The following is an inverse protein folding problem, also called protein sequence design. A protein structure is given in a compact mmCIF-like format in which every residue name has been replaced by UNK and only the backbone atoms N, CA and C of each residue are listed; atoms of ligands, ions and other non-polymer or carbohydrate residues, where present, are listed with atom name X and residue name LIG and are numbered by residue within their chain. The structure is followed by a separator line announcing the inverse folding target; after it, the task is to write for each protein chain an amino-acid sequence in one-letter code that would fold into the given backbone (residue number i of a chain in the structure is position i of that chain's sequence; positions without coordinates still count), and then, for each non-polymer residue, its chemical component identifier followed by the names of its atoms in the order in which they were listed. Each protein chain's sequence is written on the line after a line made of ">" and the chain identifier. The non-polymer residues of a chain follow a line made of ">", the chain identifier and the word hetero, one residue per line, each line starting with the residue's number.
data_IF_746128651684
#
_entry.id   IF_746128651684
#
_cell.length_a   1.000
_cell.length_b   1.000
_cell.length_c   1.000
_cell.angle_alpha   90.00
_cell.angle_beta   90.00
_cell.angle_gamma   90.00
#
_symmetry.space_group_name_H-M   'P 1'
#
loop_
_entity.id
_entity.type
_entity.pdbx_description
1 polymer ?
#
# COMPACT_ATOMS: atom_id res chain seq x y z
N UNK A 1 57.08 -63.49 32.03
CA UNK A 1 56.08 -63.04 31.32
C UNK A 1 55.59 -61.39 31.63
N UNK A 2 55.95 -60.73 30.62
CA UNK A 2 55.46 -58.70 30.65
C UNK A 2 53.99 -59.22 29.71
N UNK A 3 53.03 -59.25 30.03
CA UNK A 3 51.70 -58.61 29.70
C UNK A 3 51.99 -56.92 29.12
N UNK A 4 51.74 -56.88 27.79
CA UNK A 4 51.70 -55.48 27.16
C UNK A 4 50.48 -55.33 27.19
N UNK A 5 49.83 -54.27 27.85
CA UNK A 5 48.50 -53.64 27.42
C UNK A 5 48.77 -52.87 26.30
N UNK A 6 47.95 -52.73 25.69
CA UNK A 6 47.90 -51.43 24.71
C UNK A 6 46.49 -50.96 24.69
N UNK A 7 46.93 -49.41 25.05
CA UNK A 7 45.85 -48.88 25.79
C UNK A 7 45.27 -48.40 23.79
N UNK A 8 44.39 -48.35 23.33
CA UNK A 8 43.96 -48.02 22.36
C UNK A 8 42.98 -46.49 22.37
N UNK A 9 43.42 -45.45 21.87
CA UNK A 9 43.21 -44.57 22.24
C UNK A 9 41.98 -43.84 20.99
N UNK A 10 40.71 -44.59 21.38
CA UNK A 10 39.66 -43.50 20.11
C UNK A 10 39.66 -42.50 19.56
N UNK A 11 39.31 -42.10 19.01
CA UNK A 11 39.79 -40.53 18.52
C UNK A 11 38.07 -40.09 18.24
N UNK A 12 37.44 -39.70 18.92
CA UNK A 12 35.92 -39.21 18.63
C UNK A 12 36.20 -37.95 17.79
N UNK A 13 36.25 -38.02 16.54
CA UNK A 13 36.35 -36.93 15.89
C UNK A 13 34.34 -36.09 16.09
N UNK A 14 33.98 -35.31 16.32
CA UNK A 14 33.02 -34.41 16.81
C UNK A 14 33.16 -33.63 15.34
N UNK A 15 31.87 -34.39 14.76
CA UNK A 15 31.53 -33.31 13.43
C UNK A 15 30.81 -32.12 13.92
N UNK A 16 31.17 -31.00 14.67
CA UNK A 16 30.31 -30.16 14.99
C UNK A 16 30.14 -29.63 13.29
N UNK A 17 28.81 -29.79 12.74
CA UNK A 17 27.55 -29.78 11.81
C UNK A 17 27.63 -28.19 11.61
N UNK A 18 28.35 -27.24 11.12
CA UNK A 18 27.85 -26.02 11.26
C UNK A 18 26.63 -25.86 10.59
N UNK A 19 25.39 -26.06 11.10
CA UNK A 19 24.30 -25.58 10.58
C UNK A 19 24.40 -24.16 9.92
N UNK A 20 24.64 -23.99 8.80
CA UNK A 20 24.90 -22.79 8.19
C UNK A 20 22.94 -22.13 8.10
N UNK A 21 22.33 -21.62 8.83
CA UNK A 21 21.26 -21.21 8.69
C UNK A 21 21.36 -20.48 7.48
N UNK A 22 20.49 -21.33 6.58
CA UNK A 22 19.87 -20.82 5.54
C UNK A 22 19.03 -19.61 5.84
N UNK A 23 19.17 -18.60 5.10
CA UNK A 23 18.30 -17.56 5.18
C UNK A 23 16.76 -18.08 5.08
N UNK A 24 16.09 -17.71 5.66
CA UNK A 24 14.30 -18.58 5.40
C UNK A 24 13.43 -17.94 4.05
N UNK A 25 13.83 -18.55 3.05
CA UNK A 25 12.96 -18.12 1.81
C UNK A 25 11.88 -17.48 2.05
N UNK A 26 11.77 -16.30 2.08
CA UNK A 26 10.39 -16.04 2.53
C UNK A 26 10.15 -15.06 1.18
N UNK A 27 8.84 -14.62 1.26
CA UNK A 27 7.74 -13.91 0.46
C UNK A 27 7.83 -12.19 1.07
N UNK A 28 8.70 -11.63 0.58
CA UNK A 28 9.04 -10.00 1.16
C UNK A 28 7.48 -9.25 0.57
N UNK A 29 6.67 -8.72 1.46
CA UNK A 29 5.98 -7.67 0.90
C UNK A 29 6.36 -5.99 1.51
N UNK A 30 6.62 -5.22 0.66
CA UNK A 30 6.47 -3.64 1.22
C UNK A 30 5.16 -3.44 1.74
N UNK A 31 5.62 -2.45 2.61
CA UNK A 31 4.60 -1.30 3.36
C UNK A 31 4.75 -0.21 3.09
N UNK A 32 4.55 0.86 2.36
CA UNK A 32 4.80 1.77 1.80
C UNK A 32 4.14 3.09 2.53
N UNK A 33 3.66 3.18 3.76
CA UNK A 33 2.85 4.48 4.64
C UNK A 33 4.25 5.28 5.54
N UNK A 34 3.22 6.52 5.23
CA UNK A 34 4.29 7.28 6.55
C UNK A 34 4.05 7.08 7.84
N UNK A 35 4.93 7.09 8.80
CA UNK A 35 4.98 6.79 10.11
C UNK A 35 5.90 8.06 10.84
N UNK A 36 5.65 8.86 10.13
CA UNK A 36 6.31 10.38 11.06
C UNK A 36 5.46 11.29 9.74
N UNK A 37 5.78 12.48 9.88
CA UNK A 37 4.96 13.89 9.71
C UNK A 37 3.33 13.75 9.77
N UNK A 38 2.58 14.83 8.55
CA UNK A 38 1.40 15.38 8.77
C UNK A 38 0.41 13.67 9.16
N UNK A 39 0.75 13.03 8.21
CA UNK A 39 -0.04 11.80 7.59
C UNK A 39 0.07 10.82 8.55
N UNK A 40 1.03 10.82 9.53
CA UNK A 40 1.11 9.33 10.57
C UNK A 40 0.43 9.30 10.95
N UNK A 41 -0.62 9.94 11.37
CA UNK A 41 -1.71 10.07 12.27
C UNK A 41 -2.88 8.87 11.44
N UNK A 42 -2.55 9.04 10.14
CA UNK A 42 -4.01 7.87 9.31
C UNK A 42 -3.31 6.35 8.41
N UNK A 43 -1.72 7.21 8.38
CA UNK A 43 -0.92 6.08 7.62
C UNK A 43 -0.31 5.12 8.84
N UNK A 44 -0.24 5.34 9.74
CA UNK A 44 0.38 4.20 11.26
C UNK A 44 -0.84 3.31 11.52
N UNK A 45 -1.68 3.20 11.69
CA UNK A 45 -2.49 2.37 11.18
C UNK A 45 -2.90 1.13 10.30
N UNK A 46 -2.74 1.65 9.07
CA UNK A 46 -2.42 1.12 7.75
C UNK A 46 -1.43 0.30 8.05
N UNK A 47 -0.35 0.41 8.00
CA UNK A 47 0.98 -0.05 8.36
C UNK A 47 0.49 -1.32 9.36
N UNK A 48 -0.19 -0.87 10.69
CA UNK A 48 -0.70 -1.89 12.02
C UNK A 48 -1.14 -3.28 11.23
N UNK A 49 -2.41 -2.92 10.54
CA UNK A 49 -3.12 -3.81 9.86
C UNK A 49 -2.61 -4.60 9.18
N UNK A 50 -1.39 -4.30 8.04
CA UNK A 50 -0.60 -4.90 7.11
C UNK A 50 0.20 -5.91 8.24
N UNK A 51 1.33 -5.60 8.87
CA UNK A 51 1.66 -6.17 9.77
C UNK A 51 0.83 -6.99 10.56
N UNK A 52 -0.53 -7.30 11.23
CA UNK A 52 -1.51 -8.06 11.29
C UNK A 52 -1.86 -9.13 10.58
N UNK A 53 -2.35 -8.87 9.53
CA UNK A 53 -2.36 -9.70 8.14
C UNK A 53 -1.30 -10.42 7.82
N UNK A 54 -0.43 -10.36 8.01
CA UNK A 54 0.88 -10.69 7.39
C UNK A 54 0.95 -11.63 8.67
N UNK A 55 0.84 -11.46 9.97
CA UNK A 55 1.01 -12.14 10.63
C UNK A 55 -0.05 -13.87 11.12
N UNK A 56 -1.23 -13.04 10.71
CA UNK A 56 -2.00 -13.85 10.71
C UNK A 56 -2.08 -14.90 10.11
N UNK A 57 -1.86 -14.54 8.73
CA UNK A 57 -0.96 -15.15 7.25
C UNK A 57 -0.39 -16.13 7.73
N UNK A 58 1.03 -16.10 8.48
CA UNK A 58 2.28 -16.72 8.58
C UNK A 58 1.48 -17.86 9.60
N UNK A 59 0.68 -17.19 10.96
CA UNK A 59 -0.07 -18.32 11.03
C UNK A 59 -0.15 -20.00 10.88
N UNK A 60 -0.93 -19.44 9.99
CA UNK A 60 -1.72 -20.66 9.41
C UNK A 60 -0.89 -20.67 8.09
N UNK A 61 0.28 -20.93 7.68
CA UNK A 61 1.23 -21.59 7.37
C UNK A 61 1.88 -20.76 6.13
N UNK A 62 1.84 -19.31 6.00
CA UNK A 62 2.54 -17.97 5.31
C UNK A 62 1.85 -18.31 3.76
N UNK A 63 2.40 -18.34 2.76
CA UNK A 63 1.49 -18.59 1.29
C UNK A 63 2.66 -19.26 0.57
N UNK A 64 2.30 -20.13 -0.60
CA UNK A 64 2.75 -21.17 -1.14
C UNK A 64 4.05 -21.36 -0.79
N UNK A 65 3.95 -22.36 0.79
CA UNK A 65 4.83 -22.91 1.54
C UNK A 65 5.94 -22.08 2.13
N UNK A 66 5.97 -20.65 1.87
CA UNK A 66 7.16 -19.58 2.18
C UNK A 66 6.31 -18.57 4.13
N UNK A 67 6.91 -18.15 4.51
CA UNK A 67 6.83 -16.93 5.37
C UNK A 67 6.54 -15.48 4.70
N UNK A 68 5.70 -14.93 4.95
CA UNK A 68 5.62 -13.64 4.63
C UNK A 68 6.44 -12.96 5.37
N UNK A 69 7.44 -12.20 5.00
CA UNK A 69 8.25 -11.13 5.41
C UNK A 69 7.87 -9.53 5.15
N UNK A 70 7.44 -8.81 6.36
CA UNK A 70 7.14 -7.33 6.19
C UNK A 70 8.09 -6.20 6.27
N UNK A 71 8.51 -5.90 4.92
CA UNK A 71 9.45 -4.82 4.93
C UNK A 71 8.83 -3.19 4.56
N UNK A 72 9.14 -2.90 5.86
CA UNK A 72 7.95 -1.60 6.21
C UNK A 72 9.61 -0.08 6.22
N UNK A 73 8.63 0.38 5.50
CA UNK A 73 9.31 2.04 5.02
C UNK A 73 8.82 3.44 5.50
N UNK A 74 9.54 4.22 5.82
CA UNK A 74 8.73 5.60 6.15
C UNK A 74 9.05 6.86 5.55
N UNK A 75 8.32 6.42 4.67
CA UNK A 75 8.26 8.23 3.41
C UNK A 75 8.10 9.55 4.09
N UNK A 76 7.62 9.75 5.18
CA UNK A 76 7.09 10.93 6.18
C UNK A 76 6.98 11.92 5.97
N UNK A 77 5.47 11.57 5.45
CA UNK A 77 4.46 12.76 4.44
C UNK A 77 5.38 13.50 3.41
N UNK A 78 6.69 12.69 2.62
CA UNK A 78 6.79 13.66 1.94
C UNK A 78 7.21 13.02 0.65
N UNK A 79 6.18 13.33 -0.25
CA UNK A 79 5.87 13.11 -1.83
C UNK A 79 6.80 13.06 -2.68
N UNK A 80 8.24 13.64 -3.12
CA UNK A 80 9.66 13.00 -3.37
C UNK A 80 9.89 11.65 -2.57
N UNK A 81 10.26 11.77 -1.31
CA UNK A 81 10.97 10.45 -0.85
C UNK A 81 10.11 9.20 -1.11
N UNK A 82 8.50 8.96 -1.13
CA UNK A 82 7.43 8.20 -1.50
C UNK A 82 8.12 7.24 -2.68
N UNK A 83 8.45 8.33 -3.88
CA UNK A 83 8.98 7.80 -4.96
C UNK A 83 10.03 7.07 -4.80
N UNK A 84 10.90 7.46 -4.18
CA UNK A 84 12.57 6.99 -3.54
C UNK A 84 12.19 5.90 -2.75
N UNK A 85 11.59 5.79 -1.35
CA UNK A 85 11.00 4.57 -1.13
C UNK A 85 10.45 2.90 -1.88
N UNK A 86 9.60 3.62 -2.59
CA UNK A 86 9.21 2.70 -3.80
C UNK A 86 10.24 2.21 -4.61
N UNK A 87 11.08 3.35 -5.28
CA UNK A 87 12.12 2.80 -6.15
C UNK A 87 13.36 1.33 -4.72
N UNK A 88 13.52 1.84 -3.43
CA UNK A 88 13.75 0.77 -2.77
C UNK A 88 13.82 -0.05 -2.27
N UNK A 89 12.72 -0.20 -2.11
CA UNK A 89 11.66 -1.67 -2.09
C UNK A 89 11.40 -2.44 -3.22
N UNK A 90 11.76 -2.31 -4.71
CA UNK A 90 11.22 -2.70 -5.71
C UNK A 90 12.99 -3.12 -6.06
N UNK A 91 14.26 -2.23 -5.93
CA UNK A 91 15.19 -2.72 -6.51
C UNK A 91 16.14 -3.07 -5.71
N UNK A 92 16.16 -2.99 -4.21
CA UNK A 92 17.01 -3.19 -3.49
C UNK A 92 16.53 -4.08 -2.69
N UNK A 93 15.32 -4.41 -1.90
CA UNK A 93 14.48 -5.40 -0.73
C UNK A 93 13.77 -6.30 -2.12
N UNK A 94 13.48 -6.37 -3.08
CA UNK A 94 13.04 -6.93 -4.15
C UNK A 94 11.72 -7.46 -3.23
N UNK A 95 10.70 -6.70 -3.09
CA UNK A 95 9.59 -7.15 -2.65
C UNK A 95 8.78 -7.75 -3.86
N UNK A 96 7.50 -8.75 -3.64
CA UNK A 96 6.76 -9.18 -4.46
C UNK A 96 5.75 -7.85 -4.73
N UNK A 97 5.18 -7.20 -3.77
CA UNK A 97 4.53 -6.74 -3.99
C UNK A 97 4.02 -5.27 -2.98
N UNK A 98 3.41 -4.24 -2.69
CA UNK A 98 4.10 -3.13 -1.97
C UNK A 98 2.63 -2.82 -1.75
N UNK A 99 1.83 -2.37 -0.69
CA UNK A 99 1.00 -2.24 -0.20
C UNK A 99 0.87 -0.75 0.20
N UNK A 100 0.40 0.43 0.25
CA UNK A 100 0.79 1.87 0.35
C UNK A 100 0.36 2.75 -0.14
N UNK A 101 0.43 4.15 0.18
CA UNK A 101 0.22 5.23 -0.17
C UNK A 101 -1.66 5.44 0.80
N UNK A 102 -1.57 6.56 0.49
CA UNK A 102 -3.25 7.13 1.29
C UNK A 102 -3.61 8.39 0.76
N UNK A 103 -2.72 9.41 0.70
CA UNK A 103 -3.13 10.65 -0.16
C UNK A 103 -3.01 10.42 -1.30
N UNK A 104 -3.82 10.75 -2.49
CA UNK A 104 -3.72 11.16 -3.94
C UNK A 104 -2.36 11.59 -4.58
N UNK A 105 -1.80 12.28 -4.23
CA UNK A 105 -0.50 12.85 -4.40
C UNK A 105 0.90 12.13 -4.23
N UNK A 106 0.64 11.04 -3.06
CA UNK A 106 1.78 10.24 -2.63
C UNK A 106 1.24 8.97 -3.84
N UNK A 107 0.24 8.49 -3.93
CA UNK A 107 0.10 7.79 -4.79
C UNK A 107 0.58 8.17 -6.56
N UNK A 108 0.18 9.35 -7.26
CA UNK A 108 0.64 9.81 -8.33
C UNK A 108 2.02 10.31 -8.19
N UNK A 109 2.97 10.28 -7.26
CA UNK A 109 4.39 10.36 -6.75
C UNK A 109 5.09 8.86 -7.25
N UNK A 110 4.29 7.67 -6.90
CA UNK A 110 5.33 6.52 -7.00
C UNK A 110 4.78 5.69 -7.90
N UNK A 111 3.66 6.15 -8.72
CA UNK A 111 2.92 5.68 -10.25
C UNK A 111 4.32 5.23 -11.31
N UNK A 112 4.87 6.08 -11.80
CA UNK A 112 6.11 6.08 -12.73
C UNK A 112 7.06 5.59 -12.21
N UNK A 113 7.35 5.44 -11.00
CA UNK A 113 8.54 4.07 -9.93
C UNK A 113 8.02 2.67 -10.49
N UNK A 114 6.37 2.24 -9.96
CA UNK A 114 5.89 1.25 -10.41
C UNK A 114 5.89 0.52 -11.69
N UNK A 115 5.47 1.93 -12.92
CA UNK A 115 5.57 1.62 -14.38
C UNK A 115 6.80 1.53 -15.02
N UNK A 116 7.59 2.40 -14.22
CA UNK A 116 9.00 2.04 -14.57
C UNK A 116 9.33 0.28 -14.26
N UNK A 117 9.88 -0.14 -13.67
CA UNK A 117 10.21 -1.19 -12.45
C UNK A 117 9.19 -2.33 -12.86
N UNK A 118 7.96 -2.15 -13.43
CA UNK A 118 7.06 -3.32 -13.22
C UNK A 118 6.58 -3.84 -12.01
N UNK A 119 6.82 -2.96 -10.86
CA UNK A 119 6.13 -3.27 -9.93
C UNK A 119 4.42 -3.36 -9.84
N UNK A 120 4.17 -4.13 -8.75
CA UNK A 120 2.72 -4.23 -7.97
C UNK A 120 2.40 -3.34 -6.55
N UNK A 121 1.15 -2.44 -6.75
CA UNK A 121 1.48 -1.58 -5.87
C UNK A 121 -0.46 -1.51 -5.52
N UNK A 122 -0.93 -2.19 -4.31
CA UNK A 122 -2.15 -2.43 -4.18
C UNK A 122 -2.19 -0.88 -3.32
N UNK A 123 -3.57 0.17 -3.79
CA UNK A 123 -3.35 1.30 -2.94
C UNK A 123 -4.78 1.18 -2.05
N UNK A 124 -4.73 0.97 -1.09
CA UNK A 124 -5.87 1.13 -0.16
C UNK A 124 -7.23 1.82 -0.18
N UNK A 125 -7.30 3.33 -0.27
CA UNK A 125 -7.98 4.38 0.12
C UNK A 125 -8.79 4.65 -0.94
N UNK A 126 -10.23 5.13 -1.03
CA UNK A 126 -10.77 5.56 -1.94
C UNK A 126 -10.18 6.42 -2.43
N UNK A 127 -10.26 7.15 -3.66
CA UNK A 127 -9.63 8.28 -4.75
C UNK A 127 -10.46 8.84 -5.61
N UNK A 128 -9.91 9.70 -6.33
CA UNK A 128 -10.87 10.97 -7.36
C UNK A 128 -11.01 9.59 -9.06
N UNK A 129 -10.36 8.63 -9.15
CA UNK A 129 -10.52 8.17 -10.17
C UNK A 129 -9.37 8.15 -11.26
N UNK A 130 -10.39 8.51 -12.56
CA UNK A 130 -9.58 8.95 -13.74
C UNK A 130 -8.33 8.85 -13.98
N UNK A 131 -7.94 7.45 -13.23
CA UNK A 131 -6.31 6.84 -13.48
C UNK A 131 -6.52 5.41 -13.48
N UNK A 132 -5.89 4.66 -14.65
CA UNK A 132 -5.76 3.36 -14.83
C UNK A 132 -4.08 3.06 -15.25
N UNK A 133 -3.44 2.09 -14.52
CA UNK A 133 -2.47 1.38 -14.54
C UNK A 133 -2.46 0.12 -14.14
N UNK A 134 -1.76 -1.25 -15.19
CA UNK A 134 -1.45 -1.88 -14.89
C UNK A 134 -0.76 -2.60 -13.40
N UNK A 135 -0.16 -1.65 -13.50
CA UNK A 135 0.73 -1.43 -12.19
C UNK A 135 0.11 -1.38 -10.61
N UNK A 136 -1.17 -0.80 -10.81
CA UNK A 136 -1.58 -0.56 -9.58
C UNK A 136 -3.49 -1.09 -9.61
N UNK A 137 -3.30 -1.47 -8.36
CA UNK A 137 -4.66 -2.52 -7.85
C UNK A 137 -5.44 -0.95 -6.84
N UNK A 138 -6.35 -0.39 -7.40
CA UNK A 138 -7.05 0.61 -6.73
C UNK A 138 -8.39 -0.09 -5.73
N UNK A 139 -8.34 -0.55 -4.22
CA UNK A 139 -8.90 -1.34 -3.41
C UNK A 139 -10.01 -0.16 -3.01
N UNK A 140 -9.36 0.63 -2.86
CA UNK A 140 -10.70 1.74 -2.39
C UNK A 140 -11.79 2.39 -3.48
N UNK A 141 -12.50 2.99 -3.19
CA UNK A 141 -13.92 3.43 -3.44
C UNK A 141 -13.43 4.42 -4.56
N UNK A 142 -13.81 4.07 -5.86
CA UNK A 142 -14.50 5.37 -7.19
C UNK A 142 -15.36 6.24 -7.14
N UNK A 143 -15.53 7.68 -7.45
CA UNK A 143 -16.44 8.48 -7.58
C UNK A 143 -18.25 7.61 -7.68
N UNK A 144 -17.97 6.71 -8.62
CA UNK A 144 -18.82 6.04 -9.26
C UNK A 144 -19.70 5.18 -8.01
N UNK A 145 -18.61 4.71 -6.98
CA UNK A 145 -19.02 4.05 -5.90
C UNK A 145 -19.40 4.60 -4.33
N UNK A 146 -18.96 6.23 -4.40
CA UNK A 146 -19.01 6.73 -3.17
C UNK A 146 -19.82 8.08 -3.97
N UNK A 147 -19.59 8.69 -4.21
CA UNK A 147 -19.51 10.50 -4.55
C UNK A 147 -21.09 10.76 -5.62
N UNK A 148 -21.45 9.70 -6.54
CA UNK A 148 -22.23 9.54 -7.51
C UNK A 148 -23.35 8.75 -6.49
N UNK A 149 -23.55 8.17 -6.16
CA UNK A 149 -24.67 7.40 -5.22
C UNK A 149 -25.35 8.16 -4.23
N UNK A 150 -24.11 9.43 -3.49
CA UNK A 150 -24.47 10.51 -2.50
C UNK A 150 -25.33 11.30 -3.53
N UNK A 151 -24.72 12.10 -4.49
CA UNK A 151 -25.35 13.10 -4.96
C UNK A 151 -27.20 12.62 -5.68
N UNK A 152 -27.11 10.89 -6.37
CA UNK A 152 -28.39 10.78 -6.45
C UNK A 152 -29.52 10.71 -5.45
N UNK A 153 -28.62 10.44 -3.90
CA UNK A 153 -29.77 10.20 -2.84
C UNK A 153 -30.89 11.80 -2.70
N UNK A 154 -28.99 12.81 -2.61
CA UNK A 154 -29.67 13.70 -2.42
C UNK A 154 -30.40 14.40 -3.56
N UNK A 155 -30.31 14.14 -4.75
CA UNK A 155 -31.35 14.67 -5.85
C UNK A 155 -33.17 13.87 -5.63
N UNK A 156 -33.08 12.64 -5.04
CA UNK A 156 -33.93 11.76 -4.28
C UNK A 156 -34.92 12.74 -3.60
N UNK A 157 -34.12 13.29 -2.63
CA UNK A 157 -34.81 13.93 -1.57
C UNK A 157 -35.05 15.30 -1.97
N UNK A 158 -34.87 15.93 -3.50
CA UNK A 158 -35.07 17.18 -3.68
C UNK A 158 -34.42 18.55 -3.34
N UNK A 159 -33.23 17.89 -3.37
CA UNK A 159 -31.93 18.96 -3.36
C UNK A 159 -31.98 19.65 -4.89
N UNK A 160 -32.25 20.75 -4.73
CA UNK A 160 -31.46 21.64 -6.01
C UNK A 160 -30.64 22.14 -6.40
N UNK A 161 -30.31 22.63 -5.07
CA UNK A 161 -28.97 23.85 -5.44
C UNK A 161 -27.71 23.07 -4.52
N UNK A 162 -26.62 23.38 -5.07
CA UNK A 162 -25.20 22.05 -4.56
C UNK A 162 -24.27 23.29 -4.39
N UNK A 163 -23.50 22.81 -3.14
CA UNK A 163 -21.77 23.49 -3.22
C UNK A 163 -21.08 22.29 -2.76
N UNK A 164 -20.34 22.41 -4.02
CA UNK A 164 -19.02 21.41 -3.83
C UNK A 164 -17.86 21.83 -3.46
N UNK A 165 -17.14 21.85 -1.93
CA UNK A 165 -16.79 22.28 -0.92
C UNK A 165 -15.23 21.46 -1.02
N UNK A 166 -14.62 21.81 -1.20
CA UNK A 166 -13.00 21.20 -0.74
C UNK A 166 -11.96 21.81 -0.99
N UNK A 167 -10.66 21.41 -0.23
CA UNK A 167 -9.56 21.75 -0.59
C UNK A 167 -8.88 21.82 -1.28
N UNK A 168 -7.82 23.22 -1.97
CA UNK A 168 -7.50 22.62 -2.80
C UNK A 168 -6.07 21.84 -3.12
N UNK A 169 -6.91 20.90 -3.52
CA UNK A 169 -6.19 19.47 -3.50
C UNK A 169 -6.61 18.54 -4.77
N UNK A 170 -5.74 17.94 -5.31
CA UNK A 170 -5.98 16.90 -6.60
C UNK A 170 -6.93 16.28 -6.23
N UNK A 171 -7.31 15.43 -5.15
CA UNK A 171 -8.63 14.62 -4.83
C UNK A 171 -9.95 15.64 -5.35
N UNK A 172 -10.24 16.42 -4.25
CA UNK A 172 -11.25 17.35 -3.96
C UNK A 172 -11.86 17.99 -5.36
N UNK A 173 -10.68 18.52 -6.25
CA UNK A 173 -10.73 19.30 -7.57
C UNK A 173 -10.99 18.19 -8.68
N UNK A 174 -10.36 17.20 -8.56
CA UNK A 174 -11.03 16.32 -9.74
C UNK A 174 -12.69 15.42 -9.84
N UNK A 175 -12.81 15.38 -8.12
CA UNK A 175 -14.11 14.60 -7.72
C UNK A 175 -15.10 16.09 -7.85
N UNK A 176 -15.18 17.42 -7.43
CA UNK A 176 -16.15 18.22 -7.71
C UNK A 176 -16.15 18.34 -9.03
N UNK A 177 -14.96 18.24 -9.94
CA UNK A 177 -15.37 18.63 -11.69
C UNK A 177 -16.49 17.27 -12.04
N UNK A 178 -15.98 15.91 -10.87
CA UNK A 178 -16.89 15.01 -12.09
C UNK A 178 -18.77 15.13 -11.66
N UNK A 179 -18.87 15.62 -10.28
CA UNK A 179 -19.64 15.53 -9.79
C UNK A 179 -20.56 17.28 -10.31
N UNK A 180 -19.82 17.67 -11.12
CA UNK A 180 -20.25 19.33 -11.84
C UNK A 180 -20.87 19.28 -12.94
N UNK A 181 -19.83 18.12 -13.72
CA UNK A 181 -20.32 17.63 -15.23
C UNK A 181 -21.55 16.86 -14.19
N UNK A 182 -21.88 15.57 -13.66
CA UNK A 182 -22.60 14.88 -13.57
C UNK A 182 -23.73 15.41 -13.23
N UNK A 183 -24.38 16.62 -12.06
CA UNK A 183 -25.26 17.24 -11.86
C UNK A 183 -25.56 18.05 -13.03
N UNK A 184 -24.44 18.79 -14.20
CA UNK A 184 -24.91 18.91 -15.54
C UNK A 184 -26.02 18.39 -16.19
N UNK A 185 -25.31 17.11 -16.26
CA UNK A 185 -26.04 16.00 -17.27
C UNK A 185 -27.19 15.53 -16.40
N UNK A 186 -27.58 16.03 -15.29
CA UNK A 186 -28.69 15.74 -14.57
C UNK A 186 -29.34 16.61 -15.01
N UNK A 187 -29.40 17.67 -15.33
CA UNK A 187 -30.36 19.00 -15.59
C UNK A 187 -30.15 19.75 -14.91
N UNK A 188 -29.06 20.14 -13.12
CA UNK A 188 -28.95 20.83 -12.71
C UNK A 188 -28.43 22.08 -13.58
N UNK A 189 -29.01 23.56 -13.10
CA UNK A 189 -29.03 24.65 -14.17
C UNK A 189 -27.24 25.07 -13.36
N UNK A 190 -26.45 25.78 -14.57
CA UNK A 190 -25.18 25.80 -13.27
C UNK A 190 -25.05 27.26 -12.65
N UNK A 191 -26.09 27.78 -12.15
CA UNK A 191 -26.37 28.62 -11.14
C UNK A 191 -26.64 28.45 -10.12
N UNK A 192 -27.14 26.76 -10.06
CA UNK A 192 -27.47 26.56 -8.96
C UNK A 192 -26.38 25.52 -8.28
N UNK A 193 -25.15 25.34 -9.00
CA UNK A 193 -23.73 24.61 -9.11
C UNK A 193 -22.40 25.81 -8.30
N UNK A 194 -22.26 25.86 -6.62
CA UNK A 194 -21.31 26.74 -6.54
C UNK A 194 -19.97 25.64 -6.08
N UNK A 195 -18.93 25.86 -6.59
CA UNK A 195 -17.71 25.32 -5.83
C UNK A 195 -16.70 26.20 -5.41
N UNK A 196 -16.20 25.71 -4.29
CA UNK A 196 -15.48 26.33 -3.60
C UNK A 196 -14.37 25.55 -2.90
N UNK A 197 -12.93 25.93 -2.42
CA UNK A 197 -11.79 25.36 -2.31
C UNK A 197 -10.82 26.08 -1.25
#
# INVERSE_FOLDING_TARGET
>A
GYRRLMLATGLVATMAGSALAQAADTIKVGILHSLSGTMAISETTLKDTMLMLIEEQNKKGGLLGKQLEAVVVDPASNWPLFAEKARELLTKDQVAAVFGCWTSVSRKSVLPVFEELNGLLFYPVQYEGEESSKNVFYTGAAPNQQAIPAVNYLMDQGVQRWVLAGTDYVYPRTTNKILEAYLKAKGVAPEDIMINY
#
